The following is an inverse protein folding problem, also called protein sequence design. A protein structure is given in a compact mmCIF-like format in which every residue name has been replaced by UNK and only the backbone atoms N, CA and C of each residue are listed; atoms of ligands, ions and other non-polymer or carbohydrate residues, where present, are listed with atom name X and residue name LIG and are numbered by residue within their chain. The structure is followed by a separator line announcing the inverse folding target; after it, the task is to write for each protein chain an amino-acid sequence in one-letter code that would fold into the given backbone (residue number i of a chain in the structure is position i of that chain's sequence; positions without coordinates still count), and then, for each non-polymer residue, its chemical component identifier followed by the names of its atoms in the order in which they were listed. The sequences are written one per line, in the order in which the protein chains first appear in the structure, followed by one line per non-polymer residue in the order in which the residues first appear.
data_IF_548117543984
#
_entry.id   IF_548117543984
#
_cell.length_a   1.000
_cell.length_b   1.000
_cell.length_c   1.000
_cell.angle_alpha   90.00
_cell.angle_beta   90.00
_cell.angle_gamma   90.00
#
_symmetry.space_group_name_H-M   'P 1'
#
loop_
_entity.id
_entity.type
_entity.pdbx_description
1 polymer ?
#
# COMPACT_ATOMS: atom_id res chain seq x y z
N UNK A 1 -32.38 -0.05 7.16
CA UNK A 1 -32.73 -1.70 7.16
C UNK A 1 -30.73 -1.73 6.78
N UNK A 2 -30.06 -2.84 7.53
CA UNK A 2 -29.10 -3.06 7.47
C UNK A 2 -28.20 -3.08 6.57
N UNK A 3 -27.51 -1.91 5.64
CA UNK A 3 -27.54 -2.23 4.23
C UNK A 3 -26.22 -3.03 4.52
N UNK A 4 -26.05 -3.99 3.59
CA UNK A 4 -25.48 -5.29 4.13
C UNK A 4 -23.77 -4.94 3.47
N UNK A 5 -23.06 -4.98 4.71
CA UNK A 5 -21.64 -4.76 4.60
C UNK A 5 -21.10 -5.75 3.43
N UNK A 6 -21.38 -5.50 1.87
CA UNK A 6 -21.47 -6.80 1.17
C UNK A 6 -19.81 -7.12 0.76
N UNK A 7 -20.05 -8.32 1.39
CA UNK A 7 -18.45 -9.37 0.91
C UNK A 7 -18.13 -9.65 -0.65
N UNK A 8 -18.89 -8.47 -1.78
CA UNK A 8 -18.56 -8.02 -2.48
C UNK A 8 -17.47 -6.54 -2.69
N UNK A 9 -18.04 -5.85 -1.67
CA UNK A 9 -16.87 -4.68 -1.36
C UNK A 9 -15.46 -4.99 -0.87
N UNK A 10 -15.71 -5.93 0.13
CA UNK A 10 -14.58 -6.67 0.64
C UNK A 10 -13.29 -7.17 -0.08
N UNK A 11 -14.29 -7.98 -1.42
CA UNK A 11 -13.48 -8.41 -1.96
C UNK A 11 -12.72 -7.84 -2.86
N UNK A 12 -13.42 -7.19 -3.92
CA UNK A 12 -13.44 -5.88 -4.76
C UNK A 12 -11.90 -5.10 -3.72
N UNK A 13 -12.16 -4.45 -2.57
CA UNK A 13 -11.22 -3.46 -2.19
C UNK A 13 -9.76 -4.98 -1.59
N UNK A 14 -10.27 -5.96 -1.78
CA UNK A 14 -8.82 -6.84 -0.93
C UNK A 14 -7.91 -6.86 -2.91
N UNK A 15 -8.63 -6.92 -4.17
CA UNK A 15 -8.16 -7.01 -5.34
C UNK A 15 -7.27 -5.67 -5.45
N UNK A 16 -8.20 -4.87 -5.59
CA UNK A 16 -7.82 -3.62 -5.43
C UNK A 16 -6.42 -3.03 -4.58
N UNK A 17 -6.16 -3.36 -3.25
CA UNK A 17 -5.32 -3.12 -2.66
C UNK A 17 -4.46 -4.13 -2.98
N UNK A 18 -4.54 -5.00 -3.28
CA UNK A 18 -3.55 -6.54 -3.52
C UNK A 18 -2.50 -6.02 -4.72
N UNK A 19 -3.16 -5.35 -5.94
CA UNK A 19 -2.87 -4.83 -7.49
C UNK A 19 -2.00 -3.68 -6.74
N UNK A 20 -2.21 -2.91 -5.59
CA UNK A 20 -1.48 -1.52 -5.25
C UNK A 20 -0.22 -2.28 -4.18
N UNK A 21 -0.21 -2.77 -3.89
CA UNK A 21 0.88 -3.49 -3.24
C UNK A 21 1.64 -3.81 -3.66
N UNK A 22 1.68 -4.82 -5.18
CA UNK A 22 2.34 -5.04 -6.46
C UNK A 22 2.85 -4.03 -6.89
N UNK A 23 2.36 -2.97 -7.10
CA UNK A 23 2.94 -2.07 -7.81
C UNK A 23 3.75 -1.61 -7.66
N UNK A 24 3.33 -1.01 -5.67
CA UNK A 24 4.89 -0.27 -4.55
C UNK A 24 6.13 -1.08 -5.01
N UNK A 25 5.81 -2.16 -4.46
CA UNK A 25 7.01 -3.10 -4.96
C UNK A 25 7.79 -3.19 -5.73
N UNK A 26 6.82 -3.48 -6.92
CA UNK A 26 7.80 -3.93 -8.33
C UNK A 26 8.27 -3.02 -9.33
N UNK A 27 7.19 -1.99 -9.18
CA UNK A 27 7.93 -1.06 -9.84
C UNK A 27 7.86 0.63 -9.25
N UNK A 28 7.68 0.84 -8.53
CA UNK A 28 7.09 2.40 -8.01
C UNK A 28 8.46 2.86 -7.31
N UNK A 29 8.92 1.56 -5.99
CA UNK A 29 10.03 1.73 -5.16
C UNK A 29 11.27 1.60 -5.67
N UNK A 30 11.34 0.46 -6.54
CA UNK A 30 12.66 0.13 -7.32
C UNK A 30 12.87 1.61 -7.91
N UNK A 31 11.66 1.88 -9.04
CA UNK A 31 12.32 3.07 -9.84
C UNK A 31 12.72 4.47 -8.74
N UNK A 32 12.08 4.68 -7.93
CA UNK A 32 12.07 6.21 -6.79
C UNK A 32 13.62 5.88 -6.38
N UNK A 33 14.20 4.67 -6.19
CA UNK A 33 15.43 4.36 -5.50
C UNK A 33 16.26 4.60 -6.27
N UNK A 34 16.66 4.01 -7.70
CA UNK A 34 17.41 4.05 -8.59
C UNK A 34 17.20 5.40 -9.03
N UNK A 35 16.93 6.35 -9.47
CA UNK A 35 16.60 7.94 -9.60
C UNK A 35 17.95 8.80 -8.38
N UNK A 36 17.48 8.13 -7.07
CA UNK A 36 18.06 8.87 -6.36
C UNK A 36 19.59 8.49 -6.18
N UNK A 37 19.57 7.42 -5.96
CA UNK A 37 20.73 6.84 -6.29
C UNK A 37 21.65 6.59 -6.90
N UNK A 38 21.33 7.04 -8.49
CA UNK A 38 21.64 6.92 -9.89
C UNK A 38 21.98 5.69 -10.28
N UNK A 39 22.04 4.31 -9.47
CA UNK A 39 21.71 3.15 -9.95
C UNK A 39 21.45 2.49 -8.69
N UNK A 40 20.48 0.85 -8.87
CA UNK A 40 20.26 0.27 -8.54
C UNK A 40 20.50 -1.04 -8.72
N UNK A 41 20.91 -2.04 -7.14
CA UNK A 41 21.70 -3.23 -7.74
C UNK A 41 20.60 -4.19 -8.00
N UNK A 42 21.47 -5.46 -9.11
CA UNK A 42 19.92 -6.44 -9.73
C UNK A 42 19.71 -7.23 -8.63
N UNK A 43 20.39 -7.50 -7.57
CA UNK A 43 20.27 -8.02 -6.88
C UNK A 43 19.01 -7.41 -5.58
N UNK A 44 19.61 -5.86 -5.10
CA UNK A 44 17.97 -5.26 -4.62
C UNK A 44 16.29 -5.43 -4.88
N UNK A 45 17.08 -5.12 -6.34
CA UNK A 45 15.39 -5.80 -7.15
C UNK A 45 14.98 -6.45 -7.28
N UNK A 46 16.02 -7.98 -6.82
CA UNK A 46 15.18 -9.16 -7.42
C UNK A 46 14.62 -9.68 -5.65
N UNK A 47 15.50 -9.00 -4.71
CA UNK A 47 14.97 -9.09 -3.49
C UNK A 47 13.66 -8.51 -3.14
N UNK A 48 13.41 -7.50 -3.83
CA UNK A 48 12.59 -6.84 -3.36
C UNK A 48 11.39 -7.31 -4.17
N UNK A 49 11.58 -7.43 -5.72
CA UNK A 49 10.64 -8.57 -6.32
C UNK A 49 10.03 -9.31 -5.40
N UNK A 50 10.81 -10.34 -5.01
CA UNK A 50 10.41 -11.66 -4.19
C UNK A 50 9.32 -11.24 -3.27
N UNK A 51 9.10 -10.07 -2.90
CA UNK A 51 8.14 -9.49 -1.51
C UNK A 51 7.52 -9.66 -2.40
N UNK A 52 6.91 -9.14 -3.53
CA UNK A 52 6.04 -8.99 -4.04
C UNK A 52 4.41 -9.53 -3.66
N UNK A 53 4.43 -11.05 -3.71
CA UNK A 53 3.50 -11.82 -3.08
C UNK A 53 3.33 -11.36 -1.68
N UNK A 54 3.91 -11.16 -0.66
CA UNK A 54 3.32 -10.93 0.65
C UNK A 54 3.17 -9.69 0.95
N UNK A 55 4.00 -8.72 -0.03
CA UNK A 55 3.22 -7.49 0.08
C UNK A 55 1.64 -6.44 -0.41
N UNK A 56 1.58 -8.39 -1.34
CA UNK A 56 -0.13 -8.39 -2.35
C UNK A 56 -1.18 -8.56 -1.03
N UNK A 57 -0.31 -9.88 -0.41
CA UNK A 57 -1.25 -9.95 0.84
C UNK A 57 -1.31 -9.47 1.57
N UNK A 58 -0.61 -8.50 2.47
CA UNK A 58 -0.74 -7.26 3.20
C UNK A 58 -1.41 -5.99 1.96
N UNK A 59 -1.37 -5.31 1.18
CA UNK A 59 -2.49 -4.69 1.16
C UNK A 59 -3.89 -5.21 0.75
N UNK A 60 -3.48 -6.45 0.36
CA UNK A 60 -5.01 -7.01 -0.30
C UNK A 60 -6.07 -7.05 1.77
N UNK A 61 -5.19 -7.49 2.25
CA UNK A 61 -6.17 -7.64 3.36
C UNK A 61 -6.45 -6.10 3.94
N UNK A 62 -5.70 -5.02 4.33
CA UNK A 62 -5.96 -3.46 4.25
C UNK A 62 -6.81 -2.80 3.27
N UNK A 63 -6.68 -3.41 1.70
CA UNK A 63 -7.69 -3.23 0.76
C UNK A 63 -9.38 -3.67 1.54
N UNK A 64 -9.47 -4.60 2.06
CA UNK A 64 -10.29 -5.42 1.93
C UNK A 64 -11.02 -4.70 3.55
N UNK A 65 -10.16 -4.13 4.44
CA UNK A 65 -10.36 -3.66 5.54
C UNK A 65 -11.46 -2.19 5.21
N UNK A 66 -10.80 -1.50 4.19
CA UNK A 66 -11.25 -0.64 3.76
C UNK A 66 -12.53 -0.75 2.63
N UNK A 67 -12.44 -1.69 1.83
CA UNK A 67 -14.13 -2.05 1.17
C UNK A 67 -14.85 -2.34 1.93
N UNK A 68 -14.38 -2.80 3.38
CA UNK A 68 -16.00 -3.85 4.09
C UNK A 68 -16.39 -1.88 5.42
N UNK A 69 -15.35 -1.45 5.60
CA UNK A 69 -15.69 -0.09 6.97
C UNK A 69 -16.17 0.85 6.20
N UNK A 70 -15.68 1.33 4.58
CA UNK A 70 -15.67 2.49 3.80
C UNK A 70 -14.97 3.78 4.52
N UNK A 71 -15.00 4.90 3.87
CA UNK A 71 -14.60 6.12 4.22
C UNK A 71 -13.18 6.59 3.76
N UNK A 72 -12.80 7.75 3.53
CA UNK A 72 -12.19 8.70 3.29
C UNK A 72 -10.52 8.45 4.45
N UNK A 73 -11.16 8.89 6.09
CA UNK A 73 -10.06 8.98 6.42
C UNK A 73 -9.49 6.67 6.79
N UNK A 74 -10.50 6.23 6.97
CA UNK A 74 -10.21 4.96 6.97
C UNK A 74 -9.09 4.14 6.00
N UNK A 75 -9.87 4.86 4.70
CA UNK A 75 -9.05 4.19 3.76
C UNK A 75 -7.52 4.69 3.77
N UNK A 76 -7.48 6.33 4.27
CA UNK A 76 -5.75 7.00 4.29
C UNK A 76 -5.35 6.26 5.44
N UNK A 77 -5.88 6.32 6.28
CA UNK A 77 -4.69 5.46 7.38
C UNK A 77 -4.48 4.07 7.72
N UNK A 78 -5.32 3.03 6.97
CA UNK A 78 -5.29 1.75 6.97
C UNK A 78 -3.87 1.55 5.50
N UNK A 79 -4.37 1.80 4.35
CA UNK A 79 -3.41 1.69 3.78
C UNK A 79 -1.88 2.49 3.58
N UNK A 80 -2.37 3.48 4.49
CA UNK A 80 -1.48 4.58 4.82
C UNK A 80 0.05 3.50 5.56
N UNK A 81 -0.87 2.72 6.79
CA UNK A 81 -0.10 2.28 7.14
C UNK A 81 0.61 1.41 6.16
N UNK A 82 -0.28 0.61 5.68
CA UNK A 82 0.38 -0.70 5.05
C UNK A 82 1.63 -0.54 4.37
N UNK A 83 1.39 0.91 3.63
CA UNK A 83 2.37 1.44 2.47
C UNK A 83 3.86 1.81 3.54
N UNK A 84 3.40 2.61 4.77
CA UNK A 84 5.06 2.74 5.46
C UNK A 84 5.41 0.98 5.69
N UNK A 85 4.44 0.32 6.08
CA UNK A 85 5.13 -0.74 6.66
C UNK A 85 5.84 -1.81 5.38
N UNK A 86 5.09 -1.47 3.93
CA UNK A 86 6.13 -1.91 2.93
C UNK A 86 7.11 -1.22 2.42
N UNK A 87 7.39 -0.01 2.48
CA UNK A 87 8.19 1.32 1.98
C UNK A 87 9.44 0.87 3.09
N UNK A 88 9.42 0.14 4.74
CA UNK A 88 10.30 0.49 5.44
C UNK A 88 11.06 -1.00 5.02
N UNK A 89 10.21 -2.07 4.89
CA UNK A 89 10.79 -3.42 4.85
C UNK A 89 11.90 -3.49 3.31
N UNK A 90 11.24 -3.14 2.29
CA UNK A 90 11.57 -2.80 1.05
C UNK A 90 13.12 -1.89 1.33
N UNK A 91 12.93 -0.60 2.00
CA UNK A 91 14.28 0.13 2.03
C UNK A 91 15.07 -0.54 2.55
N UNK A 92 14.83 -1.32 3.91
CA UNK A 92 16.05 -2.08 4.22
C UNK A 92 16.30 -2.97 3.83
N UNK A 93 15.93 -3.61 2.75
CA UNK A 93 16.44 -4.74 1.66
C UNK A 93 16.95 -4.38 0.83
N UNK A 94 16.95 -2.92 0.37
CA UNK A 94 17.51 -2.59 -0.85
C UNK A 94 19.05 -1.63 -0.33
N UNK A 95 18.83 -0.87 0.64
CA UNK A 95 20.24 -0.54 0.97
C UNK A 95 19.66 0.00 2.80
N UNK A 96 20.18 -1.38 3.69
CA UNK A 96 20.39 -1.13 5.07
C UNK A 96 20.60 -0.09 5.81
N UNK A 97 21.73 0.23 5.14
CA UNK A 97 23.33 0.99 6.09
C UNK A 97 22.76 2.48 5.05
N UNK A 98 21.77 3.20 4.82
CA UNK A 98 21.17 4.12 3.94
C UNK A 98 20.43 5.09 4.03
N UNK A 99 20.42 5.87 5.00
CA UNK A 99 19.52 6.61 6.19
C UNK A 99 18.54 7.49 5.29
N UNK A 100 19.09 7.72 3.88
CA UNK A 100 18.33 8.56 2.81
C UNK A 100 17.49 7.52 1.92
N UNK A 101 17.57 6.38 1.85
CA UNK A 101 16.54 5.44 1.24
C UNK A 101 15.56 4.50 2.23
N UNK A 102 16.06 4.76 3.91
CA UNK A 102 15.20 4.47 4.57
C UNK A 102 14.22 5.32 5.07
N UNK A 103 14.44 6.79 4.50
CA UNK A 103 13.80 7.88 5.01
C UNK A 103 12.50 7.75 3.65
N UNK A 104 13.23 7.53 2.16
CA UNK A 104 12.51 7.37 0.98
C UNK A 104 11.92 6.81 0.78
N UNK A 105 11.86 5.56 1.35
CA UNK A 105 11.23 4.18 1.36
C UNK A 105 9.92 4.49 2.16
N UNK A 106 9.97 4.94 3.44
CA UNK A 106 8.98 5.38 4.57
C UNK A 106 8.14 6.27 4.47
N UNK A 107 8.74 7.59 3.06
CA UNK A 107 7.74 8.50 2.80
C UNK A 107 7.21 8.13 1.32
N UNK A 108 7.75 7.28 0.61
CA UNK A 108 6.89 7.15 -0.53
C UNK A 108 5.92 6.00 -0.56
N UNK A 109 6.27 4.90 0.41
CA UNK A 109 5.39 3.79 0.88
C UNK A 109 4.62 4.53 1.67
N UNK A 110 4.41 5.62 2.25
CA UNK A 110 3.06 6.12 3.60
C UNK A 110 2.38 7.25 2.43
N UNK A 111 2.64 7.99 1.44
CA UNK A 111 2.45 8.68 0.91
C UNK A 111 1.49 7.77 -0.42
N UNK A 112 1.84 7.04 -1.26
CA UNK A 112 1.74 6.14 -1.78
C UNK A 112 0.27 4.97 -1.28
N UNK A 113 0.36 4.79 -0.35
CA UNK A 113 -0.55 4.13 0.66
C UNK A 113 -1.83 4.86 1.29
N UNK A 114 -1.57 6.57 1.90
CA UNK A 114 -2.38 7.03 2.36
C UNK A 114 -3.32 7.68 1.00
N UNK A 115 -2.57 8.14 0.07
CA UNK A 115 -3.34 8.60 -1.17
C UNK A 115 -4.22 7.96 -1.51
N UNK A 116 -3.53 6.77 -1.81
CA UNK A 116 -4.25 5.73 -2.92
C UNK A 116 -5.27 4.97 -1.82
N UNK A 117 -5.52 4.88 -0.88
CA UNK A 117 -6.38 4.44 0.45
C UNK A 117 -7.39 5.46 0.59
N UNK A 118 -7.06 7.17 0.65
CA UNK A 118 -8.26 8.11 0.80
C UNK A 118 -9.20 8.11 -0.38
N UNK A 119 -8.61 7.87 -1.73
CA UNK A 119 -9.09 7.64 -3.22
C UNK A 119 -9.96 6.26 -2.82
N UNK A 120 -9.36 4.98 -2.71
CA UNK A 120 -10.65 4.06 -2.66
C UNK A 120 -11.48 4.31 -1.49
N UNK A 121 -11.14 4.88 -0.22
CA UNK A 121 -11.89 5.43 0.73
C UNK A 121 -13.32 6.46 0.16
N UNK A 122 -13.14 6.37 -0.71
CA UNK A 122 -13.90 7.84 -1.88
C UNK A 122 -15.18 6.79 -2.34
N UNK A 123 -14.04 6.02 -3.01
CA UNK A 123 -15.02 4.65 -3.66
C UNK A 123 -16.03 4.27 -2.98
N UNK A 124 -15.49 3.94 -1.55
CA UNK A 124 -16.50 3.17 -0.81
C UNK A 124 -17.48 3.82 0.26
N UNK A 125 -17.98 5.33 0.02
CA UNK A 125 -18.88 5.74 1.19
C UNK A 125 -19.01 4.91 2.27
N UNK A 126 -18.70 5.57 3.86
CA UNK A 126 -19.53 5.65 4.93
C UNK A 126 -20.94 5.48 4.71
N UNK A 127 -22.25 4.63 4.58
CA UNK A 127 -23.01 4.62 5.31
C UNK A 127 -23.81 5.86 6.13
N UNK A 128 -24.29 6.63 6.25
CA UNK A 128 -24.58 7.85 6.88
C UNK A 128 -25.29 7.18 8.03
N UNK A 129 -25.56 7.47 9.51
CA UNK A 129 -26.07 6.26 10.63
C UNK A 129 -27.90 7.27 10.10
N UNK A 130 -28.39 6.52 9.59
CA UNK A 130 -29.92 6.62 9.67
C UNK A 130 -30.49 7.43 11.30
N UNK A 131 -30.53 8.75 10.58
CA UNK A 131 -31.33 9.84 11.60
C UNK A 131 -32.99 9.36 11.58
#
# INVERSE_FOLDING_TARGET
MLQKRSIWRALFGALVGGMGGVSLTATLLPYIIAQFMGRISLEAVVNMRGMALLMALLWATGGGIVGWMGGERTGAVVLGLCGLVTGLTLALIAAPDSPLVIALGLMVGLLYGAVGGFIMGRVFPRSAPET
#
